data_IF_618014220357
#
_entry.id   IF_618014220357
#
_cell.length_a   1.000
_cell.length_b   1.000
_cell.length_c   1.000
_cell.angle_alpha   90.00
_cell.angle_beta   90.00
_cell.angle_gamma   90.00
#
_symmetry.space_group_name_H-M   'P 1'
#
loop_
_entity.id
_entity.type
_entity.pdbx_description
1 polymer ?
#
# COMPACT_ATOMS: atom_id res chain seq x y z
N UNK A 1 4.82 -14.78 22.03
CA UNK A 1 3.93 -13.30 21.01
C UNK A 1 4.20 -13.87 19.70
N UNK A 2 2.85 -13.33 18.97
CA UNK A 2 2.05 -13.95 18.01
C UNK A 2 2.89 -13.50 16.50
N UNK A 3 3.19 -14.14 15.59
CA UNK A 3 4.01 -13.85 14.21
C UNK A 3 3.38 -12.49 14.05
N UNK A 4 2.26 -11.91 13.72
CA UNK A 4 1.78 -11.02 13.48
C UNK A 4 2.38 -9.89 14.38
N UNK A 5 2.90 -9.99 15.82
CA UNK A 5 3.20 -8.75 16.93
C UNK A 5 5.15 -8.77 16.17
N UNK A 6 5.45 -9.97 15.82
CA UNK A 6 7.08 -9.50 15.59
C UNK A 6 7.39 -8.89 14.40
N UNK A 7 6.17 -9.27 13.34
CA UNK A 7 6.53 -8.94 12.05
C UNK A 7 6.42 -7.19 11.76
N UNK A 8 5.24 -6.89 12.79
CA UNK A 8 4.75 -5.30 12.74
C UNK A 8 6.37 -4.82 13.95
N UNK A 9 6.49 -5.62 14.89
CA UNK A 9 7.61 -4.79 15.47
C UNK A 9 8.67 -4.80 14.80
N UNK A 10 8.92 -6.15 14.00
CA UNK A 10 10.08 -5.92 12.69
C UNK A 10 10.29 -4.58 11.71
N UNK A 11 9.06 -4.62 11.42
CA UNK A 11 8.88 -3.80 10.09
C UNK A 11 8.81 -2.30 11.08
N UNK A 12 8.57 -1.73 11.95
CA UNK A 12 8.59 -0.50 12.66
C UNK A 12 10.12 -0.79 13.13
N UNK A 13 11.52 -1.37 13.59
CA UNK A 13 12.36 -1.39 13.80
C UNK A 13 13.18 -0.95 12.42
N UNK A 14 13.37 -1.85 11.63
CA UNK A 14 14.05 -1.69 10.43
C UNK A 14 13.71 -0.42 9.21
N UNK A 15 12.31 -0.25 9.40
CA UNK A 15 11.81 1.33 9.17
C UNK A 15 12.92 2.13 10.17
N UNK A 16 12.71 2.81 10.95
CA UNK A 16 13.49 3.12 12.09
C UNK A 16 15.35 3.39 11.81
N UNK A 17 15.50 2.09 11.62
CA UNK A 17 16.83 2.15 11.17
C UNK A 17 17.02 2.26 9.93
N UNK A 18 16.04 3.09 9.14
CA UNK A 18 16.23 3.07 7.79
C UNK A 18 16.82 4.97 7.92
N UNK A 19 16.87 5.85 8.87
CA UNK A 19 16.93 7.62 8.37
C UNK A 19 17.73 7.83 7.70
N UNK A 20 19.02 6.85 6.77
CA UNK A 20 19.95 7.61 5.78
C UNK A 20 19.68 8.05 4.84
N UNK A 21 18.01 7.91 4.34
CA UNK A 21 17.49 8.32 3.05
C UNK A 21 17.93 10.16 2.75
N UNK A 22 17.32 10.54 3.45
CA UNK A 22 17.55 12.18 3.38
C UNK A 22 18.91 11.95 3.71
N UNK A 23 19.66 11.79 4.09
CA UNK A 23 21.61 11.98 4.02
C UNK A 23 21.88 11.98 2.80
N UNK A 24 21.67 10.53 1.96
CA UNK A 24 22.07 10.44 0.62
C UNK A 24 21.58 10.85 -0.21
N UNK A 25 20.14 12.03 -0.56
CA UNK A 25 19.96 12.70 -1.05
C UNK A 25 20.48 13.95 -1.35
N UNK A 26 20.82 14.94 -0.21
CA UNK A 26 21.82 15.82 -0.55
C UNK A 26 23.14 15.55 -1.22
N UNK A 27 23.82 14.70 -1.13
CA UNK A 27 24.88 14.31 -1.82
C UNK A 27 24.43 13.92 -3.22
N UNK A 28 23.39 13.25 -3.42
CA UNK A 28 23.13 13.13 -4.90
C UNK A 28 22.66 14.18 -5.39
N UNK A 29 22.44 15.56 -5.08
CA UNK A 29 22.12 16.60 -5.43
C UNK A 29 22.82 18.04 -5.38
N UNK A 30 24.36 17.95 -4.89
CA UNK A 30 25.68 18.20 -4.80
C UNK A 30 25.60 19.19 -6.30
N UNK A 31 25.92 18.68 -7.13
CA UNK A 31 26.12 19.08 -8.48
C UNK A 31 24.79 20.59 -9.06
N UNK A 32 23.79 20.16 -7.88
CA UNK A 32 22.57 21.21 -8.30
C UNK A 32 22.94 22.22 -7.25
N UNK A 33 21.39 23.35 -7.71
CA UNK A 33 21.42 24.60 -7.18
C UNK A 33 21.09 24.60 -5.44
N UNK A 34 21.91 25.46 -4.59
CA UNK A 34 21.48 24.88 -3.14
C UNK A 34 19.74 24.72 -3.00
N UNK A 35 19.27 25.53 -3.57
CA UNK A 35 17.42 25.04 -3.70
C UNK A 35 17.30 23.95 -4.36
N UNK A 36 17.35 23.60 -4.62
CA UNK A 36 17.22 21.88 -5.17
C UNK A 36 17.41 21.09 -4.13
N UNK A 37 18.96 21.01 -3.85
CA UNK A 37 19.81 20.49 -2.92
C UNK A 37 18.81 20.21 -1.61
N UNK A 38 18.81 21.46 -0.78
CA UNK A 38 17.68 21.66 0.06
C UNK A 38 16.03 21.11 0.06
N UNK A 39 15.60 21.28 -0.84
CA UNK A 39 14.44 21.03 -1.03
C UNK A 39 13.97 19.58 -1.08
N UNK A 40 14.81 18.39 -1.90
CA UNK A 40 15.26 17.47 -2.48
C UNK A 40 15.67 16.58 -0.53
N UNK A 41 16.38 17.00 -0.07
CA UNK A 41 16.82 16.80 1.17
C UNK A 41 15.75 16.58 1.96
N UNK A 42 14.61 17.59 2.18
CA UNK A 42 13.58 17.98 2.90
C UNK A 42 12.67 17.08 2.59
N UNK A 43 12.52 17.43 1.34
CA UNK A 43 11.29 15.64 0.66
C UNK A 43 11.68 14.60 1.16
N UNK A 44 13.09 13.98 1.31
CA UNK A 44 13.22 12.78 1.49
C UNK A 44 12.86 12.47 3.07
N UNK A 45 13.38 13.34 3.70
CA UNK A 45 12.95 13.39 5.40
C UNK A 45 11.42 13.24 5.55
N UNK A 46 10.61 14.39 4.78
CA UNK A 46 9.26 14.08 4.94
C UNK A 46 8.52 12.38 4.48
N UNK A 47 9.40 12.62 3.43
CA UNK A 47 8.49 10.64 3.03
C UNK A 47 9.09 9.63 4.07
N UNK A 48 10.40 9.99 4.33
CA UNK A 48 10.59 8.56 5.52
C UNK A 48 9.78 8.58 7.03
N UNK A 49 9.43 10.33 7.14
CA UNK A 49 8.86 10.27 8.35
C UNK A 49 7.07 10.13 8.37
N UNK A 50 6.62 10.10 7.23
CA UNK A 50 5.25 9.90 6.79
C UNK A 50 5.38 8.30 7.07
N UNK A 51 5.99 7.75 6.42
CA UNK A 51 6.41 6.38 6.33
C UNK A 51 6.54 5.29 7.89
N UNK A 52 7.32 6.01 8.74
CA UNK A 52 7.94 5.47 9.93
C UNK A 52 5.98 5.81 10.46
N UNK A 53 6.02 7.22 10.67
CA UNK A 53 4.91 7.54 11.36
C UNK A 53 3.47 6.73 10.87
N UNK A 54 2.91 5.96 9.41
CA UNK A 54 2.19 5.36 8.90
C UNK A 54 2.54 3.77 9.73
N UNK A 55 3.68 3.32 9.96
CA UNK A 55 4.14 2.26 10.43
C UNK A 55 3.47 2.14 11.93
N UNK A 56 3.18 3.33 12.64
CA UNK A 56 2.87 3.35 14.31
C UNK A 56 1.69 3.42 14.23
N UNK A 57 0.62 4.04 13.54
CA UNK A 57 -0.29 4.40 13.64
C UNK A 57 -1.41 3.24 12.64
N UNK A 58 -1.91 2.18 13.38
CA UNK A 58 -1.81 0.95 12.40
C UNK A 58 -3.80 1.40 12.34
N UNK A 59 -3.87 1.71 10.97
CA UNK A 59 -5.44 1.90 10.16
C UNK A 59 -5.33 1.97 8.68
N UNK A 60 -6.57 1.30 7.67
CA UNK A 60 -6.58 1.25 6.56
C UNK A 60 -5.67 2.08 5.56
N UNK A 61 -6.09 3.36 5.99
CA UNK A 61 -5.42 4.22 5.19
C UNK A 61 -3.96 4.74 5.67
N UNK A 62 -3.39 4.25 7.00
CA UNK A 62 -2.15 4.13 6.79
C UNK A 62 -1.42 3.29 6.72
N UNK A 63 -2.57 2.12 6.43
CA UNK A 63 -1.74 1.05 5.46
C UNK A 63 -1.70 1.36 3.89
N UNK A 64 -2.63 1.75 3.18
CA UNK A 64 -2.39 2.73 1.75
C UNK A 64 -0.76 3.56 1.74
N UNK A 65 -1.17 4.03 2.60
CA UNK A 65 0.27 5.06 3.06
C UNK A 65 2.02 4.90 2.35
N UNK A 66 1.76 3.05 3.79
CA UNK A 66 2.86 2.42 3.84
C UNK A 66 3.28 1.58 2.26
N UNK A 67 1.72 1.41 2.10
CA UNK A 67 2.47 0.62 0.60
C UNK A 67 2.50 1.45 -0.38
N UNK A 68 2.33 3.02 -0.78
CA UNK A 68 2.78 3.45 -1.73
C UNK A 68 4.42 4.44 -1.25
N UNK A 69 4.40 4.45 -0.33
CA UNK A 69 5.60 5.17 0.10
C UNK A 69 6.74 3.85 0.33
N UNK A 70 6.61 2.97 0.78
CA UNK A 70 7.81 1.77 0.90
C UNK A 70 8.38 1.31 -0.56
N UNK A 71 7.56 1.20 -1.48
CA UNK A 71 8.31 1.14 -3.05
C UNK A 71 9.56 2.33 -3.12
N UNK A 72 8.91 3.72 -3.06
CA UNK A 72 9.74 4.80 -3.43
C UNK A 72 11.03 4.90 -2.51
N UNK A 73 10.78 4.54 -1.13
CA UNK A 73 12.02 4.76 -0.14
C UNK A 73 12.81 3.27 -0.96
N UNK A 74 12.72 1.96 -1.04
CA UNK A 74 13.40 1.29 -2.08
C UNK A 74 13.96 1.23 -2.93
N UNK A 75 13.28 1.84 -3.78
CA UNK A 75 13.70 2.28 -5.26
C UNK A 75 14.57 3.24 -4.92
N UNK A 76 14.64 4.42 -4.67
CA UNK A 76 15.51 5.52 -4.06
C UNK A 76 16.76 5.00 -3.47
N UNK A 77 17.04 3.93 -2.33
CA UNK A 77 18.04 3.08 -2.01
C UNK A 77 18.84 2.40 -2.95
N UNK A 78 18.09 1.88 -3.86
CA UNK A 78 18.16 1.05 -5.07
C UNK A 78 19.50 1.77 -6.06
N UNK A 79 18.51 3.28 -6.14
CA UNK A 79 19.26 3.95 -7.51
C UNK A 79 20.46 4.64 -6.62
N UNK A 80 20.57 4.69 -4.84
CA UNK A 80 21.66 5.87 -4.78
C UNK A 80 23.06 4.55 -4.59
N UNK A 81 22.67 3.38 -4.75
CA UNK A 81 23.89 2.29 -4.88
C UNK A 81 24.49 2.25 -6.13
N UNK A 82 23.47 2.19 -7.11
CA UNK A 82 24.40 2.71 -8.34
C UNK A 82 24.55 4.14 -8.72
N UNK A 83 24.90 4.93 -7.87
CA UNK A 83 25.17 6.08 -7.98
C UNK A 83 26.72 6.47 -7.34
N UNK A 84 26.66 5.86 -6.12
CA UNK A 84 27.50 6.02 -4.90
C UNK A 84 28.95 4.72 -5.20
N UNK A 85 28.43 3.49 -5.87
CA UNK A 85 29.10 2.20 -5.78
C UNK A 85 28.77 1.46 -4.73
N UNK A 86 29.21 0.26 -4.49
CA UNK A 86 28.83 -1.14 -3.30
C UNK A 86 29.37 -1.20 -2.61
N UNK A 87 29.46 -0.33 -1.50
CA UNK A 87 29.67 -0.93 0.28
C UNK A 87 29.11 -1.84 0.55
N UNK A 88 29.46 -2.68 1.63
CA UNK A 88 28.93 -3.24 2.71
C UNK A 88 27.79 -2.65 3.47
N UNK A 89 28.44 -1.57 3.80
CA UNK A 89 26.85 -0.08 4.58
C UNK A 89 25.88 0.04 3.68
N UNK A 90 26.27 -0.27 1.98
CA UNK A 90 25.17 0.04 1.08
C UNK A 90 24.44 -0.99 0.78
N UNK A 91 24.87 -2.73 0.66
CA UNK A 91 24.26 -3.71 0.67
C UNK A 91 23.34 -4.13 1.64
N UNK A 92 23.39 -3.64 3.07
CA UNK A 92 22.85 -4.06 4.40
C UNK A 92 21.26 -3.03 3.82
N UNK A 93 22.14 -1.51 3.88
CA UNK A 93 20.90 -0.34 3.43
C UNK A 93 19.56 -1.57 2.60
N UNK A 94 19.90 -1.48 0.96
CA UNK A 94 19.44 -2.23 0.26
C UNK A 94 18.78 -3.34 0.46
N UNK A 95 19.19 -4.15 1.27
CA UNK A 95 18.46 -5.38 2.23
C UNK A 95 17.72 -5.34 2.89
N UNK A 96 17.81 -4.30 3.78
CA UNK A 96 16.75 -3.52 4.53
C UNK A 96 15.70 -3.23 4.18
N UNK A 97 15.70 -2.00 3.02
CA UNK A 97 14.62 -1.46 2.35
C UNK A 97 13.85 -2.70 1.77
N UNK A 98 14.61 -3.53 1.07
CA UNK A 98 13.72 -4.40 0.48
C UNK A 98 12.71 -5.52 1.30
N UNK A 99 13.82 -5.82 2.77
CA UNK A 99 12.87 -6.01 3.99
C UNK A 99 11.52 -5.59 4.03
N UNK A 100 11.32 -4.29 4.19
CA UNK A 100 10.77 -3.55 4.17
C UNK A 100 9.36 -3.00 3.48
N UNK A 101 10.29 -3.57 2.60
CA UNK A 101 9.05 -3.33 1.22
C UNK A 101 8.19 -4.62 1.15
N UNK A 102 8.97 -5.90 1.15
CA UNK A 102 8.24 -7.01 1.35
C UNK A 102 7.15 -6.89 2.39
N UNK A 103 7.75 -6.61 3.40
CA UNK A 103 6.73 -6.95 5.00
C UNK A 103 5.54 -5.76 4.79
N UNK A 104 6.04 -4.51 4.01
CA UNK A 104 4.49 -3.87 3.71
C UNK A 104 3.55 -4.53 2.58
N UNK A 105 3.85 -5.42 2.05
CA UNK A 105 3.20 -5.78 1.24
C UNK A 105 2.42 -7.37 1.47
N UNK A 106 2.91 -7.94 2.85
CA UNK A 106 2.55 -8.87 3.45
C UNK A 106 1.02 -8.80 4.14
N UNK A 107 0.37 -10.42 4.16
CA UNK A 107 -1.13 -10.54 4.33
C UNK A 107 -0.90 -10.29 5.98
N UNK A 108 0.01 -10.48 6.68
CA UNK A 108 0.20 -10.48 8.18
C UNK A 108 0.35 -9.16 8.83
N UNK A 109 0.85 -7.90 8.07
CA UNK A 109 1.04 -6.47 8.24
C UNK A 109 -0.49 -5.92 7.48
N UNK A 110 -0.85 -6.07 6.69
CA UNK A 110 -2.56 -6.28 6.02
C UNK A 110 -3.39 -6.54 6.95
N UNK A 111 -4.10 -7.37 7.65
CA UNK A 111 -4.78 -8.11 8.80
C UNK A 111 -4.37 -7.25 9.91
N UNK A 112 -3.46 -7.10 10.48
CA UNK A 112 -3.37 -5.78 11.15
C UNK A 112 -3.97 -4.60 11.21
N UNK A 113 -3.77 -4.00 10.45
CA UNK A 113 -4.43 -2.78 9.81
C UNK A 113 -5.43 -2.74 9.67
N UNK A 114 -6.00 -3.19 8.84
CA UNK A 114 -7.40 -3.69 8.63
C UNK A 114 -7.99 -4.14 9.81
N UNK A 115 -7.80 -5.00 10.68
CA UNK A 115 -8.31 -5.29 11.80
C UNK A 115 -8.44 -4.11 13.10
N UNK A 116 -7.63 -3.31 12.68
CA UNK A 116 -7.26 -1.96 13.94
C UNK A 116 -8.40 -0.99 13.74
N UNK A 117 -9.16 -1.22 12.58
CA UNK A 117 -10.52 -0.55 12.32
C UNK A 117 -11.80 -1.79 12.60
N UNK A 118 -11.88 -2.16 13.24
CA UNK A 118 -12.74 -3.05 13.27
C UNK A 118 -13.68 -2.84 14.78
N UNK A 119 -14.63 -3.15 14.46
CA UNK A 119 -15.75 -3.34 15.80
C UNK A 119 -16.25 -3.95 16.68
N UNK A 120 -16.60 -3.77 18.00
CA UNK A 120 -17.09 -5.05 18.86
C UNK A 120 -15.86 -6.58 18.63
N UNK A 121 -16.63 -7.72 17.94
CA UNK A 121 -16.52 -8.82 17.83
C UNK A 121 -16.02 -8.68 16.56
N UNK A 122 -15.79 -8.52 15.53
CA UNK A 122 -15.88 -7.96 14.39
C UNK A 122 -14.31 -8.26 14.09
N UNK A 123 -14.42 -9.58 12.92
CA UNK A 123 -13.05 -10.30 12.49
C UNK A 123 -12.92 -10.11 10.58
N UNK A 124 -11.97 -9.47 10.52
CA UNK A 124 -11.84 -8.77 9.18
C UNK A 124 -10.49 -9.21 8.70
N UNK A 125 -10.81 -9.97 7.42
CA UNK A 125 -9.82 -10.34 6.50
C UNK A 125 -9.56 -9.99 5.33
N UNK A 126 -8.45 -9.43 4.97
CA UNK A 126 -8.00 -8.31 3.52
C UNK A 126 -8.07 -9.14 2.46
N UNK A 127 -8.89 -8.92 1.48
CA UNK A 127 -9.18 -9.80 -0.15
C UNK A 127 -7.65 -9.21 -0.50
N UNK A 128 -7.29 -10.25 -1.49
CA UNK A 128 -6.04 -9.71 -2.25
C UNK A 128 -6.63 -9.21 -3.37
N UNK A 129 -5.76 -7.99 -4.58
CA UNK A 129 -6.34 -6.94 -5.20
C UNK A 129 -6.50 -8.04 -6.39
N UNK A 130 -6.98 -7.61 -7.32
CA UNK A 130 -8.15 -8.61 -8.46
C UNK A 130 -6.58 -8.15 -9.37
N UNK A 131 -6.13 -9.37 -10.29
CA UNK A 131 -5.44 -9.33 -10.78
C UNK A 131 -5.24 -8.55 -11.69
N UNK A 132 -6.28 -8.32 -12.79
CA UNK A 132 -6.46 -7.56 -13.66
C UNK A 132 -6.45 -5.71 -13.38
N UNK A 133 -6.49 -5.42 -12.19
CA UNK A 133 -5.88 -4.27 -11.24
C UNK A 133 -4.33 -4.16 -11.15
N UNK A 134 -3.70 -4.82 -11.01
CA UNK A 134 -2.64 -4.99 -10.45
C UNK A 134 -1.50 -3.79 -11.66
N UNK A 135 -1.48 -3.90 -12.83
CA UNK A 135 -0.66 -3.37 -14.26
C UNK A 135 -1.80 -1.42 -13.76
N UNK A 136 -2.66 -1.22 -13.50
CA UNK A 136 -3.24 0.28 -13.53
C UNK A 136 -2.66 0.83 -12.13
N UNK A 137 -2.71 0.05 -11.02
CA UNK A 137 -2.40 0.43 -9.99
C UNK A 137 -1.25 0.50 -9.42
N UNK A 138 -0.26 -0.30 -10.56
CA UNK A 138 1.45 0.36 -10.56
C UNK A 138 1.60 1.44 -11.27
N UNK A 139 0.70 2.01 -12.48
CA UNK A 139 0.78 2.92 -13.09
C UNK A 139 0.59 4.07 -12.59
N UNK A 140 -0.85 4.12 -11.92
CA UNK A 140 -1.43 5.14 -11.17
C UNK A 140 -0.73 5.57 -9.46
N UNK A 141 0.25 4.75 -9.05
CA UNK A 141 1.14 4.72 -7.93
C UNK A 141 2.26 5.76 -8.46
N UNK A 142 2.98 5.30 -9.51
CA UNK A 142 3.88 5.38 -10.58
C UNK A 142 3.85 7.22 -10.74
N UNK A 143 2.52 7.45 -11.40
CA UNK A 143 2.11 8.67 -11.63
C UNK A 143 2.14 9.83 -10.24
N UNK A 144 1.19 9.30 -9.20
CA UNK A 144 1.18 9.99 -8.31
C UNK A 144 2.56 9.85 -7.47
N UNK A 145 3.39 9.40 -7.18
CA UNK A 145 4.77 9.16 -6.72
C UNK A 145 5.69 10.47 -7.31
N UNK A 146 5.52 10.42 -8.88
CA UNK A 146 6.38 11.31 -9.43
C UNK A 146 5.60 12.78 -9.33
N UNK A 147 4.66 12.18 -9.57
CA UNK A 147 3.92 13.73 -9.67
C UNK A 147 3.99 14.43 -7.92
N UNK A 148 4.19 13.86 -7.38
CA UNK A 148 4.65 14.06 -5.34
C UNK A 148 5.84 14.98 -5.44
N UNK A 149 6.52 14.09 -5.64
CA UNK A 149 8.01 14.07 -5.63
C UNK A 149 8.41 15.29 -6.70
N UNK A 150 8.73 15.43 -7.56
CA UNK A 150 8.92 16.17 -8.98
C UNK A 150 8.55 17.70 -8.33
N UNK A 151 7.49 18.19 -8.10
CA UNK A 151 7.03 19.49 -8.02
C UNK A 151 7.48 19.93 -7.37
N UNK A 152 7.91 19.57 -6.16
CA UNK A 152 8.65 20.61 -5.38
C UNK A 152 10.14 21.13 -5.41
N UNK A 153 10.70 20.10 -6.54
CA UNK A 153 12.00 19.63 -7.63
C UNK A 153 12.21 20.85 -8.37
N UNK A 154 11.23 20.87 -9.06
CA UNK A 154 10.97 21.10 -10.38
C UNK A 154 10.64 23.06 -9.73
N UNK A 155 10.01 23.39 -8.81
CA UNK A 155 9.79 24.66 -8.43
C UNK A 155 11.03 25.14 -7.89
N UNK A 156 11.79 24.75 -7.08
CA UNK A 156 13.24 24.98 -6.96
C UNK A 156 13.96 24.66 -7.82
N UNK A 157 14.00 24.05 -8.80
CA UNK A 157 14.90 24.41 -10.04
C UNK A 157 14.02 25.35 -10.92
N UNK A 158 13.35 26.22 -10.83
CA UNK A 158 12.46 27.33 -11.56
C UNK A 158 12.21 27.35 -12.64
N UNK A 159 11.52 25.70 -13.10
CA UNK A 159 11.41 25.29 -14.49
C UNK A 159 10.03 25.05 -14.01
N UNK A 160 9.31 26.15 -14.89
CA UNK A 160 7.74 26.46 -14.20
C UNK A 160 6.79 26.09 -15.01
N UNK A 161 7.54 25.98 -16.46
CA UNK A 161 6.55 25.16 -17.12
C UNK A 161 6.75 23.02 -17.38
N UNK A 162 7.58 22.77 -16.44
CA UNK A 162 7.56 21.40 -16.37
C UNK A 162 6.82 21.50 -14.74
N UNK A 163 6.79 22.37 -14.41
CA UNK A 163 6.73 22.24 -12.68
C UNK A 163 4.96 22.14 -13.07
N UNK A 164 4.16 23.01 -13.92
CA UNK A 164 2.31 23.18 -13.90
C UNK A 164 2.20 21.68 -14.82
N UNK A 165 3.31 20.98 -15.18
CA UNK A 165 2.41 19.62 -15.53
C UNK A 165 2.43 18.76 -14.41
N UNK A 166 3.74 18.85 -13.41
CA UNK A 166 3.72 17.60 -12.42
C UNK A 166 2.71 18.54 -11.11
N UNK A 167 2.31 19.37 -11.04
CA UNK A 167 0.97 19.90 -10.71
C UNK A 167 -0.10 19.38 -10.85
N UNK A 168 -0.32 19.32 -12.54
CA UNK A 168 -1.30 19.07 -12.62
C UNK A 168 -1.59 17.41 -12.32
N UNK A 169 -0.60 16.77 -13.19
CA UNK A 169 -0.46 15.39 -12.19
C UNK A 169 -0.80 14.67 -10.99
N UNK A 170 -0.25 15.88 -9.85
CA UNK A 170 -0.55 15.55 -8.57
C UNK A 170 -2.25 15.79 -7.93
N UNK A 171 -3.05 16.98 -8.84
CA UNK A 171 -4.16 17.41 -8.79
C UNK A 171 -4.87 15.82 -9.04
N UNK A 172 -4.70 15.46 -10.31
CA UNK A 172 -5.46 14.48 -10.70
C UNK A 172 -4.83 13.21 -9.84
N UNK A 173 -3.70 12.88 -9.51
CA UNK A 173 -4.04 11.77 -8.57
C UNK A 173 -3.99 11.62 -6.88
N UNK A 174 -4.32 13.31 -6.88
CA UNK A 174 -5.51 13.43 -5.31
C UNK A 174 -6.67 13.38 -5.75
N UNK A 175 -7.24 13.67 -6.65
CA UNK A 175 -8.78 13.30 -7.33
C UNK A 175 -9.20 12.35 -7.26
N UNK A 176 -8.43 11.75 -8.28
CA UNK A 176 -8.78 10.01 -8.97
C UNK A 176 -7.82 9.31 -8.93
N UNK A 177 -6.82 9.01 -8.74
CA UNK A 177 -5.74 7.76 -8.11
C UNK A 177 -5.83 7.16 -6.79
N UNK A 178 -5.23 8.32 -6.14
CA UNK A 178 -4.88 8.09 -4.78
C UNK A 178 -6.58 7.45 -4.16
N UNK A 179 -7.82 8.15 -4.00
CA UNK A 179 -9.05 7.74 -3.18
C UNK A 179 -9.03 5.68 -4.05
N UNK A 180 -8.73 5.67 -5.22
CA UNK A 180 -8.90 4.54 -5.78
C UNK A 180 -7.93 3.59 -5.46
N UNK A 181 -6.96 3.85 -5.42
CA UNK A 181 -5.82 3.05 -4.74
C UNK A 181 -5.89 2.66 -2.84
N UNK A 182 -6.86 3.38 -2.66
CA UNK A 182 -7.21 3.36 -1.11
C UNK A 182 -8.83 2.26 -0.88
N UNK A 183 -9.21 2.07 -1.64
CA UNK A 183 -10.48 0.96 -2.24
C UNK A 183 -9.59 -0.26 -1.89
N UNK A 184 -8.25 -0.73 -2.15
CA UNK A 184 -7.69 -1.83 -1.93
C UNK A 184 -7.55 -2.10 -0.73
N UNK A 185 -7.20 -1.07 0.13
CA UNK A 185 -6.95 -1.17 1.72
C UNK A 185 -7.68 -1.39 2.57
N UNK A 186 -9.38 -1.17 1.54
CA UNK A 186 -10.49 -1.27 2.03
C UNK A 186 -11.40 -2.12 1.61
N UNK A 187 -10.88 -3.40 1.27
CA UNK A 187 -11.61 -4.79 0.57
C UNK A 187 -10.95 -5.74 1.77
N UNK A 188 -12.46 -6.61 2.24
CA UNK A 188 -12.24 -7.15 3.57
C UNK A 188 -13.50 -7.99 3.50
N UNK A 189 -13.28 -8.96 4.18
CA UNK A 189 -14.31 -9.89 4.55
C UNK A 189 -14.25 -10.05 5.82
N UNK A 190 -15.30 -9.49 6.84
CA UNK A 190 -15.85 -9.44 7.89
C UNK A 190 -16.62 -10.73 8.46
N UNK A 191 -16.24 -11.84 9.81
CA UNK A 191 -16.95 -12.11 10.38
C UNK A 191 -17.67 -11.59 11.15
N UNK A 192 -19.15 -11.74 11.10
CA UNK A 192 -19.52 -10.81 12.71
C UNK A 192 -20.43 -12.14 13.26
N UNK A 193 -20.84 -11.96 14.58
CA UNK A 193 -22.00 -12.98 15.22
C UNK A 193 -22.86 -13.55 14.18
N UNK A 194 -24.16 -12.08 13.36
CA UNK A 194 -24.87 -12.67 12.82
C UNK A 194 -24.73 -13.10 11.28
N UNK A 195 -23.32 -13.01 10.66
CA UNK A 195 -23.38 -14.18 9.42
C UNK A 195 -21.32 -13.13 9.37
N UNK A 196 -21.64 -12.93 7.92
CA UNK A 196 -20.44 -11.99 7.38
C UNK A 196 -20.55 -11.28 5.89
N UNK A 197 -19.87 -10.11 5.99
CA UNK A 197 -20.23 -8.75 5.20
C UNK A 197 -18.90 -9.32 3.94
N UNK A 198 -19.36 -9.28 3.14
CA UNK A 198 -18.12 -8.67 2.05
C UNK A 198 -18.28 -7.12 1.72
N UNK A 199 -16.93 -6.32 2.40
CA UNK A 199 -16.65 -5.13 1.93
C UNK A 199 -15.96 -5.10 0.94
N UNK A 200 -16.46 -4.53 -0.13
CA UNK A 200 -15.70 -4.65 -1.74
C UNK A 200 -16.40 -3.19 -2.46
N UNK A 201 -16.00 -2.13 -2.09
CA UNK A 201 -16.73 -1.05 -2.81
C UNK A 201 -15.89 -0.79 -4.23
N UNK A 202 -15.00 -2.22 -4.94
CA UNK A 202 -14.25 -2.04 -6.18
C UNK A 202 -15.92 -3.23 -6.97
N UNK A 203 -15.90 -4.15 -6.50
CA UNK A 203 -16.85 -4.88 -7.07
C UNK A 203 -17.94 -4.92 -7.00
N UNK A 204 -18.33 -4.64 -5.07
CA UNK A 204 -19.78 -4.52 -5.42
C UNK A 204 -20.29 -3.04 -5.00
N UNK A 205 -21.19 -2.30 -5.19
CA UNK A 205 -21.87 -0.78 -4.92
C UNK A 205 -22.28 -0.88 -3.68
N UNK A 206 -22.62 -1.71 -2.87
CA UNK A 206 -23.06 -1.92 -1.67
C UNK A 206 -22.76 -3.04 -1.06
N UNK A 207 -22.47 -2.62 0.44
CA UNK A 207 -21.87 -4.07 1.34
C UNK A 207 -22.90 -5.53 0.96
N UNK A 208 -22.32 -6.67 0.85
CA UNK A 208 -23.09 -7.75 0.64
C UNK A 208 -23.02 -8.41 2.22
N UNK A 209 -24.13 -8.55 2.97
CA UNK A 209 -24.44 -9.10 4.13
C UNK A 209 -24.66 -10.79 4.02
N UNK A 210 -24.15 -11.66 4.30
CA UNK A 210 -24.90 -12.90 4.09
C UNK A 210 -25.38 -13.49 6.00
N UNK A 211 -26.59 -13.58 5.69
CA UNK A 211 -26.78 -13.97 7.27
C UNK A 211 -26.19 -15.61 7.37
N UNK A 212 -25.84 -16.26 8.65
CA UNK A 212 -25.79 -17.18 9.34
C UNK A 212 -26.80 -18.34 8.84
N UNK A 213 -27.64 -18.30 9.07
CA UNK A 213 -29.00 -19.16 8.40
C UNK A 213 -28.98 -19.05 7.17
N UNK A 214 -28.12 -18.68 6.20
CA UNK A 214 -29.02 -18.25 4.79
C UNK A 214 -27.39 -19.60 4.37
N UNK A 215 -26.08 -19.70 4.80
CA UNK A 215 -25.57 -19.77 4.77
C UNK A 215 -25.36 -21.77 4.98
N UNK A 216 -25.13 -21.87 3.92
CA UNK A 216 -24.94 -23.49 3.87
C UNK A 216 -23.71 -24.37 4.36
N UNK A 217 -22.99 -23.63 3.44
CA UNK A 217 -21.62 -24.14 3.54
C UNK A 217 -20.67 -22.83 3.39
N UNK A 218 -19.32 -23.04 3.29
CA UNK A 218 -18.03 -22.24 3.42
C UNK A 218 -17.15 -23.78 3.02
N UNK A 219 -16.52 -23.48 1.52
CA UNK A 219 -15.49 -24.59 0.59
C UNK A 219 -14.71 -23.72 0.04
N UNK A 220 -13.39 -24.23 0.41
CA UNK A 220 -12.69 -24.21 -1.05
C UNK A 220 -13.27 -24.17 -2.50
N UNK A 221 -13.10 -23.07 -3.69
CA UNK A 221 -13.86 -23.66 -5.23
C UNK A 221 -13.56 -24.46 -5.53
N UNK A 222 -14.10 -25.47 -6.20
CA UNK A 222 -13.39 -26.15 -7.09
C UNK A 222 -13.49 -25.63 -8.71
N UNK A 223 -12.51 -26.37 -9.68
CA UNK A 223 -12.13 -25.72 -10.62
C UNK A 223 -13.01 -25.55 -11.79
N UNK A 224 -14.23 -26.03 -12.12
CA UNK A 224 -15.00 -25.57 -12.69
C UNK A 224 -16.63 -25.14 -11.71
N UNK A 225 -16.37 -24.45 -10.73
CA UNK A 225 -17.44 -23.74 -9.84
C UNK A 225 -18.42 -22.94 -10.94
N UNK A 226 -19.54 -22.98 -10.92
CA UNK A 226 -20.67 -22.15 -11.68
C UNK A 226 -21.11 -21.29 -10.52
N UNK A 227 -20.18 -21.01 -9.53
CA UNK A 227 -20.90 -19.54 -8.50
C UNK A 227 -20.36 -18.21 -9.46
N UNK A 228 -21.09 -16.93 -9.11
CA UNK A 228 -20.63 -15.59 -8.78
C UNK A 228 -19.20 -15.36 -8.23
N UNK A 229 -18.04 -14.95 -8.79
CA UNK A 229 -17.10 -14.54 -8.70
C UNK A 229 -17.00 -13.15 -8.14
N UNK A 230 -16.87 -13.10 -6.95
CA UNK A 230 -16.73 -11.67 -6.35
C UNK A 230 -15.19 -11.47 -5.70
N UNK A 231 -14.74 -12.22 -6.16
CA UNK A 231 -12.71 -12.11 -5.75
C UNK A 231 -12.37 -11.55 -7.10
N UNK A 232 -13.17 -10.91 -7.69
CA UNK A 232 -12.39 -10.47 -9.24
C UNK A 232 -11.08 -11.39 -9.69
N UNK A 233 -11.22 -12.37 -10.00
CA UNK A 233 -9.82 -12.71 -10.59
C UNK A 233 -8.92 -12.71 -10.33
N UNK A 234 -8.86 -12.99 -8.73
CA UNK A 234 -7.40 -13.04 -8.01
C UNK A 234 -6.88 -14.48 -7.86
N UNK A 235 -5.43 -14.21 -7.29
CA UNK A 235 -4.86 -14.97 -7.54
C UNK A 235 -4.84 -16.36 -6.28
N UNK A 236 -4.44 -17.38 -6.27
CA UNK A 236 -5.09 -18.75 -5.16
C UNK A 236 -6.26 -19.06 -5.57
N UNK A 237 -6.30 -20.15 -4.62
CA UNK A 237 -7.62 -21.00 -4.48
C UNK A 237 -8.71 -19.94 -3.47
N UNK A 238 -10.12 -19.41 -4.62
CA UNK A 238 -11.02 -19.11 -3.84
C UNK A 238 -11.93 -19.60 -2.43
N UNK A 239 -12.58 -18.98 -1.96
CA UNK A 239 -13.45 -19.57 -1.04
C UNK A 239 -14.94 -19.68 -1.77
N UNK A 240 -15.94 -20.31 -2.08
CA UNK A 240 -17.01 -20.88 -2.54
C UNK A 240 -18.04 -20.82 -1.23
N UNK A 241 -18.73 -19.82 -1.17
CA UNK A 241 -20.35 -19.68 0.01
C UNK A 241 -21.34 -19.96 -0.77
N UNK A 242 -22.19 -21.23 -0.71
CA UNK A 242 -22.81 -21.65 -0.31
C UNK A 242 -24.17 -21.32 0.33
N UNK A 243 -25.73 -21.22 -0.75
CA UNK A 243 -26.98 -20.86 0.14
C UNK A 243 -28.00 -21.74 0.00
N UNK A 244 -28.35 -21.69 1.35
CA UNK A 244 -30.44 -22.50 1.36
C UNK A 244 -30.97 -22.02 0.68
N UNK A 245 -30.89 -20.59 0.10
CA UNK A 245 -31.73 -19.67 -0.70
C UNK A 245 -31.03 -19.03 -1.78
N UNK A 246 -31.06 -18.71 -3.34
CA UNK A 246 -30.94 -17.33 -4.27
C UNK A 246 -30.54 -16.33 -3.55
N UNK A 247 -29.34 -15.94 -3.64
CA UNK A 247 -28.88 -14.11 -3.20
C UNK A 247 -29.40 -13.43 -4.33
N UNK A 248 -30.06 -12.55 -4.61
CA UNK A 248 -30.09 -10.93 -5.25
C UNK A 248 -28.77 -10.24 -4.98
N UNK A 249 -27.91 -10.52 -6.04
CA UNK A 249 -26.84 -9.93 -6.50
C UNK A 249 -26.35 -9.26 -7.15
#
# INVERSE_FOLDING_TARGET
>A
MRLEDVLHMMLRILLSCLPFIGAGVGGLLDDRSAAVQVTGTTLAWAVWGTVVIASFISHPITLTVLRISTPVVAGFIILDIFNQGTSGGQAIRVAVSIAVLLLSFSAEIGSIYVQASAYGDEKRFALRPPVVLIAPILLSTLVADLSIISLPLLIAARNWAVAAVSLAGLYISAKYLLPRIHLLSRRWLVFVPAGVVVHDEIVLSTNLMIRKQELSQIQLARDNSAAADLSALTWGVPLEFSFNKPLDI
#
